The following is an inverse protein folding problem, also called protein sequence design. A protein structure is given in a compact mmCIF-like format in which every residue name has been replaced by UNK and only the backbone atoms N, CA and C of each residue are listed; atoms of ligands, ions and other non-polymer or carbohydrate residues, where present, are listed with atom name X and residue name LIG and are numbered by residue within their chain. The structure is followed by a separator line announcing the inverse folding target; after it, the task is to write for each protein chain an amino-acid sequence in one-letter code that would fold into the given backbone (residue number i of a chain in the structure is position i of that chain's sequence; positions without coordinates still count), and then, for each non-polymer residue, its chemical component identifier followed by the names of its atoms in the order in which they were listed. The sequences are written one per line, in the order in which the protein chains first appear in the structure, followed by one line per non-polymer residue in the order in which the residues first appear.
data_IF_946903318483
#
_entry.id   IF_946903318483
#
_cell.length_a   1.000
_cell.length_b   1.000
_cell.length_c   1.000
_cell.angle_alpha   90.00
_cell.angle_beta   90.00
_cell.angle_gamma   90.00
#
_symmetry.space_group_name_H-M   'P 1'
#
loop_
_entity.id
_entity.type
_entity.pdbx_description
1 polymer ?
#
# COMPACT_ATOMS: atom_id res chain seq x y z
N UNK A 1 2.48 10.60 -3.74
CA UNK A 1 2.50 8.85 -4.59
C UNK A 1 1.46 8.12 -4.20
N UNK A 2 0.53 7.77 -5.33
CA UNK A 2 -0.37 7.14 -5.44
C UNK A 2 -0.08 5.66 -5.14
N UNK A 3 -0.25 4.50 -4.40
CA UNK A 3 -0.54 3.01 -5.05
C UNK A 3 -1.53 2.41 -5.09
N UNK A 4 -0.82 1.81 -6.33
CA UNK A 4 -2.27 0.85 -6.66
C UNK A 4 -2.56 -0.50 -6.85
N UNK A 5 -3.73 -0.95 -6.59
CA UNK A 5 -3.58 -2.73 -6.59
C UNK A 5 -3.21 -3.35 -8.05
N UNK A 6 -2.39 -4.08 -8.45
CA UNK A 6 -1.78 -4.66 -9.54
C UNK A 6 -2.60 -5.41 -10.12
N UNK A 7 -3.49 -6.50 -9.04
CA UNK A 7 -4.41 -7.67 -9.43
C UNK A 7 -5.63 -7.15 -8.55
N UNK A 8 -6.81 -7.79 -8.95
CA UNK A 8 -7.95 -7.76 -7.86
C UNK A 8 -8.06 -8.66 -7.14
N UNK A 9 -8.14 -8.39 -5.74
CA UNK A 9 -8.10 -8.95 -4.54
C UNK A 9 -8.51 -8.22 -3.23
N UNK A 10 -8.31 -8.99 -2.26
CA UNK A 10 -9.21 -8.67 -0.95
C UNK A 10 -8.05 -8.02 0.14
N UNK A 11 -8.29 -7.12 0.50
CA UNK A 11 -7.24 -6.36 1.80
C UNK A 11 -7.38 -7.23 2.92
N UNK A 12 -6.05 -8.11 3.33
CA UNK A 12 -6.54 -8.65 4.27
C UNK A 12 -6.05 -7.94 5.91
N UNK A 13 -4.70 -7.31 5.60
CA UNK A 13 -4.37 -6.43 6.91
C UNK A 13 -3.37 -5.18 6.17
N UNK A 14 -2.72 -4.14 7.22
CA UNK A 14 -2.01 -3.26 6.31
C UNK A 14 -0.69 -3.86 7.51
N UNK A 15 0.30 -3.25 7.08
CA UNK A 15 1.72 -3.64 7.68
C UNK A 15 2.38 -2.37 8.17
N UNK A 16 2.01 -1.16 7.73
CA UNK A 16 2.16 0.18 8.13
C UNK A 16 1.04 0.74 8.61
N UNK A 17 1.12 1.51 9.56
CA UNK A 17 0.16 2.63 9.55
C UNK A 17 0.61 4.42 9.25
N UNK A 18 -0.91 4.93 9.38
CA UNK A 18 -0.83 6.03 8.70
C UNK A 18 -0.12 6.72 10.02
N UNK A 19 0.83 7.34 9.26
CA UNK A 19 1.92 8.38 9.99
C UNK A 19 3.52 7.43 9.88
N UNK A 20 3.77 6.39 9.75
CA UNK A 20 4.79 5.41 9.70
C UNK A 20 5.95 6.16 8.31
N UNK A 21 6.93 5.63 8.72
CA UNK A 21 8.07 6.13 8.00
C UNK A 21 8.03 4.56 6.89
N UNK A 22 8.70 4.56 5.79
CA UNK A 22 8.47 3.39 4.90
C UNK A 22 9.62 3.94 3.78
N UNK A 23 10.43 2.78 3.65
CA UNK A 23 11.47 2.85 2.49
C UNK A 23 11.03 2.02 1.26
N UNK A 24 12.10 1.69 0.26
CA UNK A 24 11.68 1.46 -0.63
C UNK A 24 11.51 -0.06 -0.38
N UNK A 25 10.32 -0.84 -0.84
CA UNK A 25 10.00 -2.57 -0.71
C UNK A 25 10.00 -2.39 0.55
N UNK A 26 9.54 -1.49 1.51
CA UNK A 26 8.72 -1.74 2.85
C UNK A 26 7.07 -2.89 2.38
N UNK A 27 7.01 -3.16 2.72
CA UNK A 27 5.66 -3.69 2.26
C UNK A 27 4.50 -3.02 3.57
N UNK A 28 3.39 -2.61 2.70
CA UNK A 28 2.35 -1.73 3.57
C UNK A 28 0.73 -2.46 3.46
N UNK A 29 0.76 -3.25 3.09
CA UNK A 29 -0.47 -3.82 2.71
C UNK A 29 -0.04 -5.37 2.28
N UNK A 30 -1.34 -6.06 2.75
CA UNK A 30 -0.84 -7.74 2.72
C UNK A 30 -2.21 -7.85 2.03
N UNK A 31 -2.37 -8.74 0.45
CA UNK A 31 -3.64 -8.45 -0.02
C UNK A 31 -4.17 -10.11 -0.43
N UNK A 32 -5.10 -10.60 -0.37
CA UNK A 32 -5.01 -11.95 -1.02
C UNK A 32 -5.94 -12.01 -2.66
N UNK A 33 -5.04 -12.46 -3.53
CA UNK A 33 -5.28 -12.57 -4.47
C UNK A 33 -5.52 -14.30 -4.85
N UNK A 34 -6.76 -14.79 -6.10
CA UNK A 34 -6.12 -15.97 -6.71
C UNK A 34 -6.21 -17.18 -5.28
N UNK A 35 -6.31 -17.04 -4.18
CA UNK A 35 -5.73 -17.99 -3.20
C UNK A 35 -4.29 -18.05 -2.69
N UNK A 36 -3.58 -16.78 -3.10
CA UNK A 36 -2.22 -16.40 -2.86
C UNK A 36 -2.29 -15.33 -1.62
N UNK A 37 -1.26 -15.23 -1.01
CA UNK A 37 -1.13 -13.88 -0.52
C UNK A 37 0.00 -13.00 -1.34
N UNK A 38 -0.48 -11.80 -1.71
CA UNK A 38 0.18 -10.61 -2.51
C UNK A 38 0.43 -10.01 -1.28
N UNK A 39 1.62 -9.27 -1.29
CA UNK A 39 2.49 -8.10 -0.47
C UNK A 39 2.43 -7.01 -1.73
N UNK A 40 1.94 -5.66 -1.20
CA UNK A 40 1.92 -4.59 -1.57
C UNK A 40 3.10 -3.86 -1.37
N UNK A 41 4.48 -3.29 -2.00
CA UNK A 41 5.31 -2.82 -1.48
C UNK A 41 5.30 -1.11 -1.86
N UNK A 42 5.91 -0.58 -0.97
CA UNK A 42 5.87 1.14 -0.89
C UNK A 42 6.97 1.17 -2.60
N UNK A 43 6.96 1.47 -3.77
CA UNK A 43 7.98 2.12 -4.33
C UNK A 43 8.50 3.31 -3.94
N UNK A 44 8.50 4.10 -3.17
CA UNK A 44 9.36 5.09 -2.74
C UNK A 44 9.43 4.97 -0.93
N UNK A 45 10.64 6.05 -0.21
CA UNK A 45 11.01 5.99 0.69
C UNK A 45 9.92 7.27 0.73
N UNK A 46 9.35 7.26 1.96
CA UNK A 46 8.63 8.21 2.44
C UNK A 46 7.64 8.00 4.06
N UNK A 47 6.37 9.05 4.01
CA UNK A 47 5.36 8.21 5.02
C UNK A 47 4.25 7.99 4.73
N UNK A 48 3.26 6.81 4.59
CA UNK A 48 2.19 6.41 4.70
C UNK A 48 0.93 8.11 5.51
N UNK A 49 0.23 8.30 3.95
CA UNK A 49 -0.70 9.44 4.29
C UNK A 49 -1.67 9.06 4.48
N UNK A 50 -2.30 7.99 4.39
CA UNK A 50 -3.72 7.59 4.01
C UNK A 50 -3.89 6.36 3.25
N UNK A 51 -4.51 5.52 3.69
CA UNK A 51 -5.39 3.90 2.68
C UNK A 51 -6.32 4.84 2.43
N UNK A 52 -6.75 4.21 1.33
CA UNK A 52 -8.07 4.44 0.51
C UNK A 52 -9.13 3.42 0.93
N UNK A 53 -8.84 1.94 1.38
CA UNK A 53 -9.48 0.70 1.24
C UNK A 53 -9.41 0.52 2.88
N UNK A 54 -9.84 -0.09 3.19
CA UNK A 54 -9.62 -1.38 4.30
C UNK A 54 -9.81 -2.17 4.67
N UNK A 55 -9.10 -3.57 5.86
CA UNK A 55 -9.02 -4.44 5.78
C UNK A 55 -10.44 -5.44 5.33
N UNK A 56 -10.57 -6.11 4.69
CA UNK A 56 -11.80 -6.86 4.05
C UNK A 56 -12.63 -6.30 2.96
N UNK A 57 -12.32 -5.43 2.23
CA UNK A 57 -12.25 -4.81 1.24
C UNK A 57 -11.75 -5.45 0.00
N UNK A 58 -12.73 -5.46 -0.90
CA UNK A 58 -12.27 -5.83 -2.00
C UNK A 58 -11.68 -4.90 -3.51
N UNK A 59 -10.89 -5.13 -4.14
CA UNK A 59 -10.10 -4.32 -4.79
C UNK A 59 -10.06 -4.77 -6.35
N UNK A 60 -9.92 -3.76 -7.17
CA UNK A 60 -10.03 -3.95 -8.46
C UNK A 60 -8.40 -3.50 -8.88
N UNK A 61 -8.28 -4.41 -10.41
CA UNK A 61 -6.67 -4.37 -10.53
C UNK A 61 -6.60 -2.33 -11.04
N UNK A 62 -5.45 -1.90 -10.35
CA UNK A 62 -5.51 -0.14 -10.78
C UNK A 62 -6.40 0.46 -10.10
N UNK A 63 -6.94 0.38 -8.96
CA UNK A 63 -7.34 0.71 -8.03
C UNK A 63 -7.00 1.43 -7.03
N UNK A 64 -6.90 2.55 -7.00
CA UNK A 64 -6.10 3.47 -5.83
C UNK A 64 -6.23 3.20 -4.77
N UNK A 65 -4.77 2.40 -3.91
CA UNK A 65 -5.39 1.88 -1.96
C UNK A 65 -4.96 2.59 -1.09
N UNK A 66 -3.70 3.26 -1.16
CA UNK A 66 -2.87 3.96 -0.46
C UNK A 66 -2.31 4.65 -1.06
N UNK A 67 -1.84 6.07 0.02
CA UNK A 67 -0.91 7.04 -0.60
C UNK A 67 -0.02 7.14 0.49
N UNK A 68 1.30 7.38 -0.32
CA UNK A 68 2.76 7.64 0.41
C UNK A 68 2.87 8.99 -0.39
N UNK A 69 3.16 9.45 0.90
CA UNK A 69 4.06 11.22 0.96
C UNK A 69 5.29 10.67 0.27
N UNK A 70 5.80 11.18 -0.65
CA UNK A 70 7.29 11.08 -1.29
C UNK A 70 7.78 11.90 0.04
N UNK A 71 9.11 11.33 0.41
CA UNK A 71 10.05 12.53 1.28
C UNK A 71 11.21 13.26 0.28
N UNK A 72 11.43 13.84 0.18
CA UNK A 72 12.52 14.79 -0.24
C UNK A 72 13.45 14.89 0.25
N UNK A 73 14.45 14.50 0.03
CA UNK A 73 15.89 15.47 0.61
C UNK A 73 15.95 16.92 0.30
N UNK A 74 15.80 17.90 1.61
CA UNK A 74 16.39 19.06 1.33
C UNK A 74 18.01 19.24 1.67
N UNK A 75 19.02 19.39 0.36
CA UNK A 75 20.06 19.91 0.82
C UNK A 75 20.53 21.63 0.96
#
# INVERSE_FOLDING_TARGET
MEIKSRVPGKIVRFEKQIGDSVEVKDVLIVMEAMKMKQLVPSPVAGVVKEYKVQPGDRVSAGQVIAVVEYEQTKI
#
